data_IF_305609750550
#
_entry.id   IF_305609750550
#
_cell.length_a   1.000
_cell.length_b   1.000
_cell.length_c   1.000
_cell.angle_alpha   90.00
_cell.angle_beta   90.00
_cell.angle_gamma   90.00
#
_symmetry.space_group_name_H-M   'P 1'
#
loop_
_entity.id
_entity.type
_entity.pdbx_description
1 polymer ?
#
# COMPACT_ATOMS: atom_id res chain seq x y z
N UNK A 1 0.08 10.44 -1.91
CA UNK A 1 1.54 9.58 -1.65
C UNK A 1 2.38 9.40 -2.73
N UNK A 2 2.43 8.35 -3.12
CA UNK A 2 3.67 7.36 -4.10
C UNK A 2 3.47 8.45 -5.25
N UNK A 3 2.37 8.78 -5.96
CA UNK A 3 2.83 9.83 -7.21
C UNK A 3 3.59 11.31 -6.96
N UNK A 4 3.01 11.70 -5.90
CA UNK A 4 4.20 12.63 -5.52
C UNK A 4 5.30 12.40 -5.53
N UNK A 5 5.73 11.88 -4.53
CA UNK A 5 7.17 10.90 -4.62
C UNK A 5 7.51 11.12 -6.06
N UNK A 6 7.36 10.20 -7.21
CA UNK A 6 7.54 10.10 -8.03
C UNK A 6 7.72 11.49 -9.07
N UNK A 7 6.76 12.37 -8.70
CA UNK A 7 7.28 13.85 -9.12
C UNK A 7 8.28 14.04 -8.53
N UNK A 8 8.35 14.34 -7.06
CA UNK A 8 9.88 15.03 -6.49
C UNK A 8 10.84 14.43 -6.85
N UNK A 9 10.76 13.36 -7.92
CA UNK A 9 12.13 12.55 -8.03
C UNK A 9 12.19 12.52 -9.41
N UNK A 10 11.38 13.21 -10.25
CA UNK A 10 11.40 13.03 -11.36
C UNK A 10 11.36 12.20 -11.99
N UNK A 11 10.33 10.67 -11.67
CA UNK A 11 10.45 10.18 -11.97
C UNK A 11 9.21 10.07 -12.86
N UNK A 12 8.82 9.34 -14.36
CA UNK A 12 7.90 9.15 -14.86
C UNK A 12 6.51 8.19 -13.67
N UNK A 13 5.54 9.03 -13.94
CA UNK A 13 4.55 7.46 -13.18
C UNK A 13 3.39 7.71 -14.01
N UNK A 14 2.68 6.37 -14.14
CA UNK A 14 1.72 5.65 -15.30
C UNK A 14 1.03 5.37 -14.42
N UNK A 15 -0.27 5.87 -14.04
CA UNK A 15 -1.53 4.62 -13.53
C UNK A 15 -2.12 4.07 -14.58
N UNK A 16 -1.49 2.45 -14.13
CA UNK A 16 -2.10 1.25 -15.94
C UNK A 16 -3.31 1.16 -15.23
N UNK A 17 -3.70 0.95 -13.79
CA UNK A 17 -5.21 0.26 -13.70
C UNK A 17 -5.55 1.10 -12.14
N UNK A 18 -7.10 1.97 -12.14
CA UNK A 18 -7.50 2.23 -10.75
C UNK A 18 -8.98 1.33 -10.84
N UNK A 19 -9.14 1.10 -9.77
CA UNK A 19 -10.59 0.73 -9.50
C UNK A 19 -11.02 1.70 -8.37
N UNK A 20 -12.34 2.34 -8.76
CA UNK A 20 -12.55 3.04 -7.57
C UNK A 20 -13.39 2.07 -5.91
N UNK A 21 -13.88 2.65 -4.89
CA UNK A 21 -14.12 2.08 -3.42
C UNK A 21 -15.75 2.46 -4.11
N UNK A 22 -16.28 1.11 -3.06
CA UNK A 22 -18.17 1.36 -3.00
C UNK A 22 -18.42 2.43 -3.07
N UNK A 23 -17.85 3.05 -1.56
CA UNK A 23 -18.21 4.35 -0.91
C UNK A 23 -17.01 5.54 -0.97
N UNK A 24 -16.10 5.47 -0.65
CA UNK A 24 -14.94 6.11 -0.85
C UNK A 24 -13.52 5.72 -1.33
N UNK A 25 -12.84 6.36 -2.13
CA UNK A 25 -11.35 6.27 -1.78
C UNK A 25 -11.27 4.94 -3.27
N UNK A 26 -9.61 4.29 -3.12
CA UNK A 26 -9.60 3.76 -4.44
C UNK A 26 -9.63 2.25 -3.70
N UNK A 27 -10.07 0.89 -4.13
CA UNK A 27 -9.85 -0.42 -3.47
C UNK A 27 -9.01 -0.90 -4.73
N UNK A 28 -7.59 -0.65 -5.20
CA UNK A 28 -6.68 -0.68 -6.12
C UNK A 28 -6.15 -0.35 -6.86
N UNK A 29 -4.83 -0.02 -7.30
CA UNK A 29 -4.33 0.89 -8.23
C UNK A 29 -2.87 -0.24 -8.21
N UNK A 30 -2.63 0.12 -9.80
CA UNK A 30 -1.19 -0.30 -10.08
C UNK A 30 -0.48 0.51 -10.78
N UNK A 31 0.36 1.26 -10.39
CA UNK A 31 1.33 2.23 -11.00
C UNK A 31 2.46 2.06 -11.55
N UNK A 32 2.87 2.46 -12.82
CA UNK A 32 3.99 1.83 -13.37
C UNK A 32 5.10 3.44 -13.20
N UNK A 33 6.39 3.13 -12.45
CA UNK A 33 7.52 4.08 -12.29
C UNK A 33 8.23 3.78 -12.74
N UNK A 34 8.63 4.69 -13.79
CA UNK A 34 9.84 5.04 -14.53
C UNK A 34 11.36 5.83 -14.62
N UNK A 35 12.74 5.18 -13.99
CA UNK A 35 13.55 6.70 -13.86
C UNK A 35 14.67 5.75 -13.26
N UNK A 36 15.89 7.00 -13.52
CA UNK A 36 17.05 6.35 -12.91
C UNK A 36 16.91 5.61 -11.06
N UNK A 37 17.43 4.59 -11.05
CA UNK A 37 17.43 3.69 -9.79
C UNK A 37 15.96 3.81 -9.10
N UNK A 38 15.34 3.71 -10.22
CA UNK A 38 13.14 3.88 -9.55
C UNK A 38 13.17 2.39 -8.34
N UNK A 39 13.78 1.10 -9.41
CA UNK A 39 13.20 0.13 -8.04
C UNK A 39 14.03 -0.16 -7.23
N UNK A 40 15.54 0.31 -6.84
CA UNK A 40 16.46 0.92 -5.41
C UNK A 40 15.36 1.35 -4.31
N UNK A 41 14.78 2.47 -5.01
CA UNK A 41 14.21 3.64 -3.97
C UNK A 41 12.86 3.23 -3.60
N UNK A 42 12.35 2.17 -4.68
CA UNK A 42 10.46 1.47 -3.88
C UNK A 42 10.66 0.12 -3.85
N UNK A 43 11.55 -0.42 -3.95
CA UNK A 43 11.48 -1.60 -3.40
C UNK A 43 11.82 -1.72 -2.00
N UNK A 44 12.09 -0.82 -1.18
CA UNK A 44 11.85 -0.68 0.37
C UNK A 44 10.49 -0.18 0.80
N UNK A 45 9.61 0.32 0.00
CA UNK A 45 7.79 0.32 -0.01
C UNK A 45 7.24 -0.95 -0.16
N UNK A 46 7.80 -2.05 -0.80
CA UNK A 46 7.22 -3.36 -0.67
C UNK A 46 6.59 -4.00 0.74
N UNK A 47 5.12 -3.98 1.03
CA UNK A 47 4.75 -4.32 2.12
C UNK A 47 3.09 -3.92 2.56
N UNK A 48 2.43 -4.13 3.71
CA UNK A 48 0.99 -3.34 4.05
C UNK A 48 1.46 -2.07 4.28
N UNK A 49 0.57 -1.08 4.35
CA UNK A 49 0.75 0.24 4.83
C UNK A 49 -0.33 0.48 5.29
N UNK A 50 -0.67 0.24 7.02
CA UNK A 50 -2.40 0.43 7.08
C UNK A 50 -2.19 1.94 7.87
N UNK A 51 -3.52 3.01 7.37
CA UNK A 51 -3.65 3.86 8.20
C UNK A 51 -4.78 3.53 8.81
N UNK A 52 -4.62 3.89 10.31
CA UNK A 52 -5.59 4.21 11.16
C UNK A 52 -6.69 5.23 11.23
N UNK A 53 -7.83 5.34 10.85
CA UNK A 53 -8.92 6.61 11.27
C UNK A 53 -9.47 6.09 12.73
N UNK A 54 -9.28 6.55 13.59
CA UNK A 54 -10.37 6.61 14.56
C UNK A 54 -11.65 7.20 14.00
N UNK A 55 -12.98 5.95 13.84
CA UNK A 55 -14.27 6.57 13.59
C UNK A 55 -15.08 5.52 14.71
N UNK A 56 -15.90 5.78 15.54
CA UNK A 56 -16.84 5.43 16.11
C UNK A 56 -18.06 4.96 15.57
N UNK A 57 -18.28 3.85 14.73
CA UNK A 57 -19.34 2.82 14.55
C UNK A 57 -19.16 1.58 14.71
N UNK A 58 -19.97 0.53 15.70
CA UNK A 58 -19.94 -0.59 15.41
C UNK A 58 -21.10 -0.83 14.81
N UNK A 59 -21.88 -0.33 14.44
CA UNK A 59 -23.34 -1.03 13.43
C UNK A 59 -23.07 -0.99 12.43
N UNK A 60 -22.67 -1.05 11.02
CA UNK A 60 -22.44 -0.64 10.03
C UNK A 60 -21.26 -2.23 9.49
N UNK A 61 -20.17 -2.73 10.32
CA UNK A 61 -19.16 -4.17 10.17
C UNK A 61 -20.38 -5.27 9.74
N UNK A 62 -21.84 -5.57 9.86
CA UNK A 62 -22.57 -6.70 9.82
C UNK A 62 -23.25 -6.68 8.78
N UNK A 63 -23.82 -6.22 7.91
CA UNK A 63 -24.01 -6.10 6.77
C UNK A 63 -23.03 -6.56 5.37
N UNK A 64 -21.52 -6.17 5.55
CA UNK A 64 -21.24 -6.38 4.32
C UNK A 64 -20.48 -8.06 4.36
N UNK A 65 -20.43 -8.45 5.13
CA UNK A 65 -20.46 -10.10 5.30
C UNK A 65 -20.89 -10.92 4.20
N UNK A 66 -22.66 -10.39 4.45
CA UNK A 66 -23.06 -11.08 3.49
C UNK A 66 -23.28 -10.87 2.11
N UNK A 67 -23.03 -9.93 1.95
CA UNK A 67 -21.90 -9.68 0.43
C UNK A 67 -21.23 -10.86 0.00
N UNK A 68 -19.83 -10.78 0.57
CA UNK A 68 -18.88 -11.83 0.56
C UNK A 68 -18.81 -13.19 -0.17
N UNK A 69 -20.31 -13.68 0.58
CA UNK A 69 -20.57 -15.44 0.16
C UNK A 69 -21.13 -15.09 -1.60
N UNK A 70 -21.85 -14.58 -1.76
CA UNK A 70 -21.95 -14.36 -3.20
C UNK A 70 -20.63 -14.47 -4.17
N UNK A 71 -20.04 -13.79 -3.65
CA UNK A 71 -18.47 -13.77 -4.36
C UNK A 71 -17.65 -14.96 -4.73
N UNK A 72 -17.64 -15.29 -3.57
CA UNK A 72 -17.32 -17.21 -3.67
C UNK A 72 -17.70 -18.13 -4.34
N UNK A 73 -18.40 -18.21 -5.36
CA UNK A 73 -19.11 -18.80 -6.51
C UNK A 73 -18.98 -18.58 -7.84
N UNK A 74 -18.65 -16.57 -7.87
CA UNK A 74 -17.61 -16.74 -9.14
C UNK A 74 -16.00 -16.64 -9.31
N UNK A 75 -15.61 -16.35 -7.63
CA UNK A 75 -13.75 -16.44 -7.35
C UNK A 75 -13.35 -18.19 -7.87
N UNK A 76 -14.50 -19.48 -8.06
CA UNK A 76 -14.33 -20.36 -8.29
C UNK A 76 -13.95 -20.70 -10.09
N UNK A 77 -14.71 -19.50 -10.53
CA UNK A 77 -13.98 -19.94 -12.36
C UNK A 77 -13.12 -19.16 -12.70
N UNK A 78 -12.50 -17.65 -11.70
CA UNK A 78 -11.72 -16.85 -11.96
C UNK A 78 -10.06 -17.95 -11.42
N UNK A 79 -10.23 -18.51 -10.63
CA UNK A 79 -9.06 -19.62 -9.69
C UNK A 79 -8.54 -19.87 -10.79
N UNK A 80 -9.04 -20.67 -11.70
CA UNK A 80 -8.66 -21.40 -12.77
C UNK A 80 -7.66 -20.43 -13.62
N UNK A 81 -7.97 -19.26 -14.19
CA UNK A 81 -7.25 -18.21 -15.04
C UNK A 81 -6.66 -17.58 -14.11
N UNK A 82 -6.60 -17.47 -13.13
CA UNK A 82 -5.51 -16.60 -12.15
C UNK A 82 -4.29 -17.88 -11.41
N UNK A 83 -4.44 -18.90 -11.76
CA UNK A 83 -3.48 -20.10 -11.21
C UNK A 83 -1.95 -20.18 -12.78
N UNK A 84 -2.56 -19.73 -13.64
CA UNK A 84 -1.38 -19.43 -14.48
C UNK A 84 -0.63 -18.20 -14.34
N UNK A 85 -0.80 -16.64 -13.76
CA UNK A 85 -0.27 -15.97 -13.59
C UNK A 85 0.31 -15.89 -12.02
N UNK A 86 -0.60 -17.02 -11.23
CA UNK A 86 0.11 -17.08 -9.64
C UNK A 86 1.30 -17.46 -9.91
N UNK A 87 1.97 -18.82 -10.92
CA UNK A 87 3.42 -18.72 -10.90
C UNK A 87 4.53 -18.09 -11.50
N UNK A 88 4.01 -17.13 -11.99
CA UNK A 88 4.63 -15.46 -12.09
C UNK A 88 4.93 -14.30 -10.89
N UNK A 89 3.69 -14.87 -10.10
CA UNK A 89 3.55 -14.05 -8.92
C UNK A 89 4.15 -14.58 -7.37
N UNK A 90 4.32 -15.47 -7.54
CA UNK A 90 4.86 -16.89 -6.45
C UNK A 90 6.33 -16.26 -5.90
N UNK A 91 6.94 -15.45 -6.55
CA UNK A 91 8.14 -14.75 -6.09
C UNK A 91 7.97 -13.56 -5.38
N UNK A 92 6.60 -13.01 -5.11
CA UNK A 92 6.36 -11.83 -4.14
C UNK A 92 5.55 -12.59 -2.98
N UNK A 93 5.95 -11.74 -1.45
CA UNK A 93 5.25 -12.49 -0.94
C UNK A 93 3.77 -11.86 -0.67
N UNK A 94 3.07 -12.99 0.16
CA UNK A 94 1.74 -12.74 0.11
C UNK A 94 1.42 -11.20 1.16
N UNK A 95 0.04 -10.79 0.77
CA UNK A 95 -0.40 -9.82 0.86
C UNK A 95 -1.44 -10.13 2.15
N UNK A 96 -1.33 -11.01 3.23
CA UNK A 96 -2.08 -11.94 3.88
C UNK A 96 -1.62 -11.46 5.10
N UNK A 97 -2.19 -10.57 6.49
CA UNK A 97 -1.11 -10.35 7.64
C UNK A 97 -0.19 -10.60 7.56
N UNK A 98 0.30 -9.71 6.62
CA UNK A 98 1.80 -9.07 6.23
C UNK A 98 2.56 -8.35 7.36
N UNK A 99 3.83 -8.54 7.53
CA UNK A 99 4.76 -7.52 8.19
C UNK A 99 4.50 -6.01 8.07
N UNK A 100 3.35 -5.30 8.87
CA UNK A 100 3.63 -3.86 8.60
C UNK A 100 3.94 -3.21 8.22
N UNK A 101 5.10 -2.43 7.85
CA UNK A 101 5.73 -1.91 7.27
C UNK A 101 6.13 -0.35 8.21
N UNK A 102 4.70 0.07 7.59
CA UNK A 102 4.25 1.34 8.13
C UNK A 102 2.92 1.81 9.23
N UNK A 103 2.88 2.34 10.35
CA UNK A 103 2.17 2.99 11.09
C UNK A 103 2.01 4.25 10.75
N UNK A 104 0.62 4.62 10.67
CA UNK A 104 0.08 6.11 10.15
C UNK A 104 -1.02 6.73 11.07
N UNK A 105 -0.63 7.40 12.02
CA UNK A 105 -1.52 7.54 13.47
C UNK A 105 -1.09 9.19 13.47
N UNK A 106 -2.39 9.39 12.56
CA UNK A 106 -2.75 10.99 12.07
C UNK A 106 -2.88 12.04 13.04
N UNK A 107 -4.18 11.20 14.48
CA UNK A 107 -4.85 11.85 15.53
C UNK A 107 -3.42 12.25 16.36
N UNK A 108 -2.27 11.59 16.07
CA UNK A 108 -1.03 12.01 17.22
C UNK A 108 -0.14 12.36 16.33
N UNK A 109 -0.50 13.00 15.26
CA UNK A 109 0.46 13.73 13.99
C UNK A 109 1.93 12.91 13.94
N UNK A 110 1.76 11.43 14.05
CA UNK A 110 3.16 10.19 14.04
C UNK A 110 2.60 9.71 13.21
N UNK A 111 3.90 9.05 12.21
CA UNK A 111 4.39 7.85 11.32
C UNK A 111 5.49 7.64 11.38
N UNK A 112 5.20 5.77 11.93
CA UNK A 112 6.58 4.85 12.45
C UNK A 112 6.36 4.10 11.25
N UNK A 113 7.79 4.13 11.15
CA UNK A 113 8.08 3.17 10.25
C UNK A 113 8.34 1.78 10.97
N UNK A 114 7.96 0.53 11.00
CA UNK A 114 7.67 -0.78 11.82
C UNK A 114 9.62 -1.66 11.57
N UNK A 115 10.19 -1.30 10.45
CA UNK A 115 11.46 -2.24 9.74
C UNK A 115 12.56 -1.40 10.76
N UNK A 116 12.42 -0.46 10.63
CA UNK A 116 13.51 1.12 11.23
C UNK A 116 13.41 1.54 12.03
N UNK A 117 12.31 2.02 12.78
CA UNK A 117 11.76 2.03 14.07
C UNK A 117 12.02 3.93 13.63
N UNK A 118 12.40 4.19 12.45
CA UNK A 118 12.60 5.64 12.14
C UNK A 118 10.77 6.33 12.54
N UNK A 119 10.61 7.46 12.47
CA UNK A 119 9.45 8.16 13.05
C UNK A 119 9.25 9.66 12.79
N UNK A 120 8.63 10.02 11.78
CA UNK A 120 8.25 11.67 11.77
C UNK A 120 7.13 11.80 12.26
N UNK A 121 6.83 13.10 12.85
CA UNK A 121 5.95 13.73 13.49
C UNK A 121 5.15 14.90 12.18
N UNK A 122 6.11 15.36 11.12
CA UNK A 122 5.32 16.24 10.27
C UNK A 122 4.42 14.99 9.31
N UNK A 123 3.40 14.31 9.76
CA UNK A 123 2.32 13.89 8.68
C UNK A 123 2.73 14.54 7.50
N UNK A 124 2.12 15.43 7.35
CA UNK A 124 1.77 16.26 5.90
C UNK A 124 2.72 15.96 5.03
N UNK A 125 3.98 16.43 5.19
CA UNK A 125 4.56 16.44 4.39
C UNK A 125 5.44 15.00 4.15
N UNK A 126 5.04 14.25 4.37
CA UNK A 126 5.36 12.43 4.48
C UNK A 126 4.30 12.64 3.44
N UNK A 127 3.07 12.66 3.24
CA UNK A 127 1.59 12.58 2.95
C UNK A 127 1.69 12.96 1.48
N UNK A 128 2.27 14.31 1.53
CA UNK A 128 2.51 14.52 0.14
C UNK A 128 4.06 14.64 -0.71
N UNK A 129 4.65 13.47 0.14
CA UNK A 129 5.12 12.37 -0.64
C UNK A 129 6.76 12.76 -0.71
N UNK A 130 7.13 13.55 0.94
CA UNK A 130 7.96 13.19 0.94
C UNK A 130 9.20 11.81 2.30
N UNK A 131 9.09 10.77 1.36
CA UNK A 131 9.50 9.25 1.91
C UNK A 131 10.81 9.59 1.94
N UNK A 132 11.88 10.53 1.68
CA UNK A 132 13.14 10.11 1.47
C UNK A 132 13.80 9.52 2.93
N UNK A 133 13.06 10.52 3.57
CA UNK A 133 13.96 10.05 4.94
C UNK A 133 13.51 8.56 5.69
N UNK A 134 12.63 7.78 5.30
CA UNK A 134 12.11 6.32 5.69
C UNK A 134 12.97 5.46 4.90
N UNK A 135 13.15 5.85 3.26
CA UNK A 135 14.18 5.01 2.47
C UNK A 135 15.31 4.95 2.36
N UNK A 136 15.82 6.22 2.98
CA UNK A 136 16.98 6.20 3.32
C UNK A 136 17.40 5.52 4.86
N UNK A 137 16.76 5.46 5.69
CA UNK A 137 16.75 4.77 6.95
C UNK A 137 16.84 3.32 6.33
N UNK A 138 15.68 2.55 5.92
CA UNK A 138 15.97 1.36 5.40
C UNK A 138 16.96 0.68 4.63
N UNK A 139 17.42 1.80 3.37
CA UNK A 139 18.47 1.54 3.00
C UNK A 139 20.13 1.47 3.61
N UNK A 140 20.11 2.21 4.84
CA UNK A 140 21.53 2.35 5.80
C UNK A 140 21.13 1.09 6.76
N UNK A 141 19.92 0.08 6.62
CA UNK A 141 20.15 -0.86 7.32
C UNK A 141 20.15 -2.13 6.64
N UNK A 142 20.25 -2.38 5.11
CA UNK A 142 20.26 -3.16 4.25
C UNK A 142 18.92 -3.60 3.58
N UNK A 143 18.34 -3.20 4.14
CA UNK A 143 16.85 -3.64 4.43
C UNK A 143 15.69 -2.79 2.75
#
# INVERSE_FOLDING_TARGET
MYLRYAEHKGFKAEILEQSDGDVAGIKSATIKIEGDYAYGFLRTETGVHRLCQNDRSQHRNRAEAMQMLKSRLYELEMRNRMAEQQKLEDSKSDVGWGHQIRSYVLDQSRIKDLRTNYESSNTQKILDGDLDPFIQASLKQGI
#
